data_IF_862647264333
#
_entry.id   IF_862647264333
#
_cell.length_a   1.000
_cell.length_b   1.000
_cell.length_c   1.000
_cell.angle_alpha   90.00
_cell.angle_beta   90.00
_cell.angle_gamma   90.00
#
_symmetry.space_group_name_H-M   'P 1'
#
loop_
_entity.id
_entity.type
_entity.pdbx_description
1 polymer ?
#
# COMPACT_ATOMS: atom_id res chain seq x y z
N UNK A 1 -5.58 12.52 4.11
CA UNK A 1 -5.43 10.92 4.18
C UNK A 1 -3.96 11.08 5.55
N UNK A 2 -4.65 9.90 6.83
CA UNK A 2 -3.35 9.71 7.34
C UNK A 2 -2.48 8.34 7.92
N UNK A 3 -1.40 8.25 7.77
CA UNK A 3 -0.74 7.02 7.89
C UNK A 3 -0.38 7.41 9.69
N UNK A 4 -0.64 6.38 10.30
CA UNK A 4 -0.71 6.18 11.91
C UNK A 4 0.90 5.25 11.94
N UNK A 5 1.10 5.05 12.45
CA UNK A 5 2.14 4.39 13.01
C UNK A 5 2.46 2.94 13.13
N UNK A 6 1.07 2.30 13.85
CA UNK A 6 0.98 1.11 13.34
C UNK A 6 0.06 0.39 11.80
N UNK A 7 1.25 -0.04 10.78
CA UNK A 7 0.55 -0.92 9.66
C UNK A 7 -0.52 -2.09 10.06
N UNK A 8 -2.20 -1.75 10.04
CA UNK A 8 -2.79 -3.03 10.37
C UNK A 8 -2.77 -3.31 8.86
N UNK A 9 -2.24 -4.09 7.93
CA UNK A 9 -2.14 -4.96 6.59
C UNK A 9 -2.83 -6.53 7.35
N UNK A 10 -3.39 -6.78 6.05
CA UNK A 10 -3.70 -8.46 5.94
C UNK A 10 -2.33 -9.59 5.60
N UNK A 11 -1.68 -10.14 6.28
CA UNK A 11 -0.25 -10.62 5.98
C UNK A 11 -0.51 -11.43 5.25
N UNK A 12 -1.62 -11.73 4.93
CA UNK A 12 -1.42 -13.44 3.93
C UNK A 12 -1.67 -12.67 2.36
N UNK A 13 -1.99 -11.09 2.06
CA UNK A 13 -2.48 -10.95 0.96
C UNK A 13 -0.76 -10.38 0.53
N UNK A 14 -0.85 -10.91 -0.83
CA UNK A 14 0.31 -9.73 -1.62
C UNK A 14 0.48 -7.98 -1.38
N UNK A 15 1.26 -7.65 -2.14
CA UNK A 15 1.33 -5.89 -2.00
C UNK A 15 0.00 -5.72 -2.88
N UNK A 16 0.27 -6.16 -4.15
CA UNK A 16 -0.56 -5.69 -5.70
C UNK A 16 -1.88 -6.18 -5.07
N UNK A 17 -2.42 -7.38 -4.05
CA UNK A 17 -3.62 -7.66 -3.68
C UNK A 17 -4.06 -6.19 -2.60
N UNK A 18 -3.19 -5.67 -1.76
CA UNK A 18 -3.71 -4.95 -0.63
C UNK A 18 -3.80 -3.94 -1.50
N UNK A 19 -2.80 -3.09 -2.21
CA UNK A 19 -2.99 -1.81 -2.86
C UNK A 19 -4.72 -2.05 -3.48
N UNK A 20 -4.75 -3.10 -4.66
CA UNK A 20 -6.12 -3.57 -5.66
C UNK A 20 -7.27 -3.62 -4.70
N UNK A 21 -7.28 -4.23 -3.28
CA UNK A 21 -8.65 -4.23 -3.06
C UNK A 21 -8.72 -2.69 -2.50
N UNK A 22 -7.94 -2.02 -1.72
CA UNK A 22 -8.10 -0.83 -1.65
C UNK A 22 -8.83 0.23 -2.47
N UNK A 23 -8.22 -0.05 -3.79
CA UNK A 23 -8.64 0.66 -5.00
C UNK A 23 -10.12 0.00 -5.43
N UNK A 24 -10.57 -0.93 -5.24
CA UNK A 24 -11.76 -1.38 -5.41
C UNK A 24 -12.71 -0.91 -4.20
N UNK A 25 -12.05 -0.79 -3.36
CA UNK A 25 -13.98 0.17 -2.18
C UNK A 25 -13.21 1.40 -2.37
N UNK A 26 -12.09 2.11 -2.25
CA UNK A 26 -12.07 3.44 -2.40
C UNK A 26 -12.27 4.55 -3.03
N UNK A 27 -12.09 3.63 -4.36
CA UNK A 27 -12.14 4.87 -5.90
C UNK A 27 -13.56 4.58 -6.20
N UNK A 28 -13.97 5.76 -7.12
CA UNK A 28 -15.65 5.82 -7.80
C UNK A 28 -15.74 4.60 -8.67
N UNK A 29 -16.95 3.86 -8.31
CA UNK A 29 -17.63 2.90 -8.85
C UNK A 29 -17.63 2.92 -10.18
N UNK A 30 -17.64 4.26 -11.29
CA UNK A 30 -17.91 4.72 -12.34
C UNK A 30 -16.13 4.73 -13.48
N UNK A 31 -15.50 4.68 -11.96
CA UNK A 31 -14.37 4.45 -12.83
C UNK A 31 -13.66 3.13 -13.56
N UNK A 32 -13.72 3.15 -14.87
CA UNK A 32 -13.22 1.67 -15.78
C UNK A 32 -12.02 0.71 -14.96
N UNK A 33 -12.30 -0.59 -14.71
CA UNK A 33 -11.58 -1.38 -14.40
C UNK A 33 -9.59 -1.38 -14.82
N UNK A 34 -9.74 -0.73 -15.56
CA UNK A 34 -8.10 -0.57 -16.38
C UNK A 34 -7.96 0.54 -16.17
N UNK A 35 -8.81 1.91 -15.65
CA UNK A 35 -8.19 3.07 -15.12
C UNK A 35 -7.64 2.07 -13.86
N UNK A 36 -8.55 1.93 -13.23
CA UNK A 36 -8.12 1.38 -11.75
C UNK A 36 -7.19 0.66 -11.16
N UNK A 37 -6.80 -0.34 -12.29
CA UNK A 37 -5.47 -1.46 -12.15
C UNK A 37 -4.35 -0.46 -12.93
N UNK A 38 -4.33 0.92 -14.06
CA UNK A 38 -3.29 1.66 -14.01
C UNK A 38 -2.84 2.04 -12.74
N UNK A 39 -3.56 2.92 -11.98
CA UNK A 39 -3.53 3.57 -11.29
C UNK A 39 -2.63 2.42 -9.79
N UNK A 40 -3.30 1.57 -9.71
CA UNK A 40 -2.63 0.39 -8.96
C UNK A 40 -1.12 0.43 -9.57
N UNK A 41 -1.30 -0.15 -10.66
CA UNK A 41 0.89 -0.19 -10.80
C UNK A 41 1.32 0.97 -10.82
N UNK A 42 1.13 2.21 -11.03
CA UNK A 42 1.49 3.32 -10.83
C UNK A 42 1.68 3.72 -9.20
N UNK A 43 1.15 3.54 -8.24
CA UNK A 43 1.20 3.48 -6.85
C UNK A 43 1.78 2.84 -6.47
N UNK A 44 2.36 1.69 -7.22
CA UNK A 44 3.57 0.58 -6.53
C UNK A 44 4.73 0.83 -6.91
N UNK A 45 4.76 1.28 -8.30
CA UNK A 45 6.08 2.15 -8.80
C UNK A 45 6.29 3.43 -7.98
N UNK A 46 5.31 4.78 -8.15
CA UNK A 46 5.70 5.58 -7.30
C UNK A 46 6.22 5.28 -5.36
N UNK A 47 6.20 4.30 -5.43
CA UNK A 47 6.37 3.67 -3.70
C UNK A 47 7.82 2.82 -4.00
N UNK A 48 8.37 2.32 -5.07
CA UNK A 48 9.64 1.83 -4.91
C UNK A 48 8.97 -0.02 -4.34
N UNK A 49 7.90 -0.26 -4.70
CA UNK A 49 7.39 -1.86 -4.61
C UNK A 49 7.29 -2.46 -5.33
N UNK A 50 7.94 -2.75 -6.71
CA UNK A 50 7.90 -3.39 -7.92
C UNK A 50 8.41 -4.64 -7.60
N UNK A 51 9.58 -4.68 -7.02
CA UNK A 51 10.34 -6.15 -6.92
C UNK A 51 9.52 -6.59 -5.87
N UNK A 52 8.69 -6.21 -4.87
CA UNK A 52 7.96 -7.17 -3.69
C UNK A 52 6.32 -7.31 -4.09
N UNK A 53 5.94 -6.44 -5.38
CA UNK A 53 4.63 -6.68 -5.74
C UNK A 53 3.67 -7.67 -5.61
N UNK A 54 4.33 -8.79 -6.12
CA UNK A 54 3.57 -10.41 -5.43
C UNK A 54 3.87 -11.08 -4.21
N UNK A 55 4.61 -10.28 -3.36
CA UNK A 55 5.24 -10.83 -1.97
C UNK A 55 4.01 -10.86 -1.42
N UNK A 56 3.44 -12.01 0.03
CA UNK A 56 2.81 -11.59 0.56
C UNK A 56 3.23 -10.55 1.41
N UNK A 57 2.58 -9.70 2.10
CA UNK A 57 3.08 -8.93 3.21
C UNK A 57 3.21 -9.36 4.53
N UNK A 58 3.47 -10.66 5.18
CA UNK A 58 3.54 -11.41 5.84
C UNK A 58 3.04 -10.72 7.49
N UNK A 59 2.71 -11.82 8.70
CA UNK A 59 2.63 -11.64 9.43
C UNK A 59 3.93 -12.24 10.42
N UNK A 60 3.20 -12.53 12.00
CA UNK A 60 4.00 -12.92 13.00
C UNK A 60 4.48 -14.54 13.02
N UNK A 61 3.89 -15.56 11.67
CA UNK A 61 3.76 -16.60 11.34
C UNK A 61 4.54 -17.11 9.76
N UNK A 62 4.06 -15.85 9.06
CA UNK A 62 4.16 -16.18 7.63
C UNK A 62 4.95 -14.75 7.44
N UNK A 63 6.71 -15.48 6.75
CA UNK A 63 7.53 -14.03 6.74
C UNK A 63 7.31 -13.47 5.44
N UNK A 64 7.14 -12.01 5.18
CA UNK A 64 7.07 -11.56 4.25
C UNK A 64 7.76 -10.48 3.64
N UNK A 65 7.38 -8.86 3.58
CA UNK A 65 8.15 -8.02 2.86
C UNK A 65 8.60 -7.18 4.19
N UNK A 66 9.56 -6.96 4.20
CA UNK A 66 10.62 -5.67 4.70
C UNK A 66 9.56 -5.17 5.80
N UNK A 67 10.22 -4.33 7.05
CA UNK A 67 9.37 -3.08 7.67
C UNK A 67 9.06 -1.91 6.97
N UNK A 68 10.73 -1.79 6.54
CA UNK A 68 10.49 -0.72 5.49
C UNK A 68 9.30 -0.60 4.39
N UNK A 69 9.40 -1.94 3.12
CA UNK A 69 8.06 -2.29 2.38
C UNK A 69 6.88 -2.01 3.40
N UNK A 70 6.21 -2.37 4.23
CA UNK A 70 5.47 -2.40 4.70
C UNK A 70 4.95 -1.20 5.24
N UNK A 71 5.63 -0.37 5.58
CA UNK A 71 5.54 1.49 5.51
C UNK A 71 5.38 1.88 4.87
N UNK A 72 6.24 1.78 3.59
CA UNK A 72 5.80 1.99 1.69
C UNK A 72 4.18 1.67 1.27
N UNK A 73 3.81 0.46 1.37
CA UNK A 73 2.57 0.11 1.68
C UNK A 73 1.73 1.06 2.07
N UNK A 74 1.50 1.33 3.72
CA UNK A 74 1.03 1.49 4.36
C UNK A 74 0.40 3.29 3.66
N UNK A 75 1.85 3.78 3.29
CA UNK A 75 1.68 5.09 2.48
C UNK A 75 0.89 5.16 1.41
N UNK A 76 1.34 3.73 0.75
CA UNK A 76 0.66 3.44 -0.92
C UNK A 76 -1.10 3.45 -0.85
N UNK A 77 -1.94 2.55 -0.07
CA UNK A 77 -2.83 2.67 0.17
C UNK A 77 -3.57 4.39 0.14
N UNK A 78 -3.18 5.09 1.57
CA UNK A 78 -3.53 6.53 1.50
C UNK A 78 -3.07 7.64 0.05
N UNK A 79 -2.19 7.40 -0.44
CA UNK A 79 -1.69 8.17 -1.93
C UNK A 79 -2.51 7.52 -2.83
N UNK A 80 -2.89 6.73 -3.08
CA UNK A 80 -3.87 6.31 -4.23
C UNK A 80 -5.05 6.84 -3.98
N UNK A 81 -5.67 7.62 -3.31
CA UNK A 81 -6.85 8.11 -3.49
C UNK A 81 -6.21 9.69 -3.96
N UNK A 82 -5.22 10.26 -3.80
CA UNK A 82 -4.44 11.26 -4.82
C UNK A 82 -4.54 12.63 -3.42
N UNK A 83 -4.82 12.28 -2.63
CA UNK A 83 -5.30 13.51 -1.45
C UNK A 83 -4.42 14.06 -1.37
N UNK A 84 -5.21 15.79 -1.30
CA UNK A 84 -4.07 16.99 -0.93
C UNK A 84 -2.99 17.35 -0.33
N UNK A 85 -3.72 16.55 1.01
CA UNK A 85 -2.60 16.31 2.47
C UNK A 85 -2.97 15.27 2.82
N UNK A 86 -1.24 14.86 3.44
CA UNK A 86 -0.77 13.91 3.71
C UNK A 86 -0.49 14.11 5.22
N UNK A 87 -0.93 13.92 5.90
CA UNK A 87 -0.10 13.43 7.34
C UNK A 87 0.66 11.93 7.93
N UNK A 88 1.69 11.68 8.40
CA UNK A 88 2.70 10.83 8.38
C UNK A 88 2.94 10.94 10.08
N UNK A 89 2.51 10.05 10.55
CA UNK A 89 2.85 9.80 11.90
C UNK A 89 4.59 9.07 12.07
N UNK A 90 5.58 9.31 12.58
CA UNK A 90 6.75 8.86 11.95
C UNK A 90 7.62 8.28 11.01
N UNK A 91 7.41 8.72 9.58
CA UNK A 91 7.35 8.35 9.07
C UNK A 91 8.57 7.01 8.66
N UNK A 92 9.49 7.78 9.44
CA UNK A 92 10.64 6.89 9.42
C UNK A 92 11.61 6.09 10.98
N UNK A 93 10.33 5.99 11.72
CA UNK A 93 11.34 4.62 12.82
C UNK A 93 10.74 3.61 12.21
N UNK A 94 11.91 2.92 12.62
CA UNK A 94 12.34 2.04 12.47
C UNK A 94 12.59 1.62 10.89
N UNK A 95 12.97 2.28 10.75
CA UNK A 95 13.88 2.53 9.31
C UNK A 95 15.36 2.06 9.63
N UNK A 96 16.06 0.84 9.91
CA UNK A 96 17.53 0.69 9.92
C UNK A 96 18.14 -0.05 8.45
#
# INVERSE_FOLDING_TARGET
AYVTQDDHLLGTLTVRETISYSARFRLPDKMPLSERQALVESTIIEMGLQDCADTPIGNWHLRGVSGGEKRRVSIALEILMRPRLLFLDEPTSGLD
#
